data_IF_976810513969
#
_entry.id   IF_976810513969
#
_cell.length_a   1.000
_cell.length_b   1.000
_cell.length_c   1.000
_cell.angle_alpha   90.00
_cell.angle_beta   90.00
_cell.angle_gamma   90.00
#
_symmetry.space_group_name_H-M   'P 1'
#
loop_
_entity.id
_entity.type
_entity.pdbx_description
1 polymer ?
#
# COMPACT_ATOMS: atom_id res chain seq x y z
N UNK A 1 13.40 35.77 42.22
CA UNK A 1 12.95 34.50 41.92
C UNK A 1 11.48 34.13 41.91
N UNK A 2 10.79 35.47 42.03
CA UNK A 2 9.11 35.02 41.26
C UNK A 2 9.05 35.48 39.72
N UNK A 3 9.78 36.54 39.60
CA UNK A 3 9.92 36.57 37.67
C UNK A 3 10.54 35.26 37.05
N UNK A 4 11.46 34.57 37.41
CA UNK A 4 11.61 33.20 36.71
C UNK A 4 10.73 32.25 36.60
N UNK A 5 9.89 32.19 37.84
CA UNK A 5 9.02 31.66 37.81
C UNK A 5 7.90 31.39 36.81
N UNK A 6 7.18 32.54 36.56
CA UNK A 6 6.10 32.89 35.22
C UNK A 6 6.42 32.58 34.38
N UNK A 7 7.54 33.38 33.88
CA UNK A 7 8.54 32.80 32.50
C UNK A 7 8.46 30.86 32.00
N UNK A 8 8.86 30.32 33.51
CA UNK A 8 8.66 28.59 32.84
C UNK A 8 7.27 28.07 33.09
N UNK A 9 6.10 29.14 34.05
CA UNK A 9 4.77 28.25 33.66
C UNK A 9 4.07 28.69 32.57
N UNK A 10 4.53 29.87 31.47
CA UNK A 10 4.10 30.33 30.56
C UNK A 10 4.89 29.48 29.04
N UNK A 11 5.97 29.15 29.00
CA UNK A 11 6.29 28.33 28.30
C UNK A 11 5.82 26.72 28.25
N UNK A 12 5.75 26.29 29.63
CA UNK A 12 4.50 24.74 29.92
C UNK A 12 3.45 25.26 29.07
N UNK A 13 2.73 25.83 29.29
CA UNK A 13 1.27 26.31 28.98
C UNK A 13 1.31 26.31 27.29
N UNK A 14 1.96 27.24 26.84
CA UNK A 14 2.44 26.96 25.13
C UNK A 14 2.83 25.16 24.76
N UNK A 15 3.45 25.01 25.15
CA UNK A 15 3.89 23.79 24.99
C UNK A 15 2.22 22.51 25.16
N UNK A 16 1.64 22.75 25.74
CA UNK A 16 0.89 21.63 25.91
C UNK A 16 -0.69 22.17 24.82
N UNK A 17 -0.29 23.08 24.59
CA UNK A 17 -1.57 23.68 23.75
C UNK A 17 -0.96 23.29 21.97
N UNK A 18 0.68 23.73 21.94
CA UNK A 18 0.93 22.97 20.43
C UNK A 18 0.96 21.15 20.51
N UNK A 19 0.72 21.08 21.81
CA UNK A 19 0.77 18.93 22.06
C UNK A 19 -0.73 18.83 21.50
N UNK A 20 -1.59 19.26 22.01
CA UNK A 20 -3.14 18.73 21.79
C UNK A 20 -3.17 18.86 20.77
N UNK A 21 -2.67 20.44 20.01
CA UNK A 21 -3.67 20.79 19.03
C UNK A 21 -2.76 19.41 17.69
N UNK A 22 -1.79 19.17 18.08
CA UNK A 22 -1.27 18.32 16.55
C UNK A 22 -2.44 16.94 17.09
N UNK A 23 -2.99 16.72 17.96
CA UNK A 23 -3.86 15.49 18.09
C UNK A 23 -5.04 15.76 17.68
N UNK A 24 -5.64 15.95 16.48
CA UNK A 24 -6.65 15.53 16.06
C UNK A 24 -6.96 14.77 15.33
N UNK A 25 -8.45 14.61 14.58
CA UNK A 25 -9.22 13.71 13.77
C UNK A 25 -8.26 12.68 12.78
N UNK A 26 -7.69 13.67 12.31
CA UNK A 26 -6.41 13.21 11.39
C UNK A 26 -5.65 12.39 12.16
N UNK A 27 -4.55 12.64 12.66
CA UNK A 27 -3.45 12.53 13.24
C UNK A 27 -3.92 11.16 13.89
N UNK A 28 -4.98 11.07 14.74
CA UNK A 28 -6.00 10.09 15.58
C UNK A 28 -6.43 9.03 14.31
N UNK A 29 -6.51 9.04 13.36
CA UNK A 29 -7.20 8.28 12.36
C UNK A 29 -6.06 7.50 11.56
N UNK A 30 -4.47 8.24 11.03
CA UNK A 30 -3.71 8.16 10.66
C UNK A 30 -2.63 6.39 11.88
N UNK A 31 -3.02 7.06 13.42
CA UNK A 31 -2.13 6.40 14.43
C UNK A 31 -3.32 4.90 14.60
N UNK A 32 -4.77 5.33 14.08
CA UNK A 32 -5.29 3.47 14.08
C UNK A 32 -5.13 3.13 12.93
N UNK A 33 -5.18 3.90 12.05
CA UNK A 33 -4.90 2.80 10.63
C UNK A 33 -3.76 2.21 9.90
N UNK A 34 -2.40 3.15 9.94
CA UNK A 34 -1.28 2.84 9.94
C UNK A 34 -1.07 1.27 9.97
N UNK A 35 -1.34 0.94 11.74
CA UNK A 35 -0.58 -0.48 12.07
C UNK A 35 -1.30 -1.70 10.82
N UNK A 36 -1.84 -1.25 9.65
CA UNK A 36 -2.78 -2.43 9.13
C UNK A 36 -2.73 -1.87 7.40
N UNK A 37 -2.04 -0.85 7.24
CA UNK A 37 -1.77 -1.04 6.49
C UNK A 37 -0.04 -1.27 5.63
N UNK A 38 -0.19 -2.04 4.50
CA UNK A 38 1.00 -3.14 4.47
C UNK A 38 1.79 -2.31 2.71
N UNK A 39 3.38 -2.61 3.46
CA UNK A 39 4.06 -2.80 1.47
C UNK A 39 3.73 -3.91 1.15
N UNK A 40 3.41 -4.07 -0.13
CA UNK A 40 3.10 -5.28 -1.29
C UNK A 40 4.55 -5.15 -1.82
N UNK A 41 5.56 -5.99 -1.99
CA UNK A 41 6.54 -6.54 -2.85
C UNK A 41 6.40 -7.97 -3.52
N UNK A 42 6.34 -7.46 -4.68
CA UNK A 42 6.54 -8.86 -5.81
C UNK A 42 7.38 -8.63 -6.75
N UNK A 43 7.89 -10.28 -7.06
CA UNK A 43 8.78 -10.52 -8.11
C UNK A 43 8.09 -11.12 -9.43
N UNK A 44 8.57 -10.31 -10.23
CA UNK A 44 7.78 -10.93 -11.65
C UNK A 44 8.84 -11.83 -12.42
N UNK A 45 8.68 -12.88 -12.96
CA UNK A 45 9.48 -13.27 -14.20
C UNK A 45 8.81 -13.05 -15.78
N UNK A 46 10.04 -11.93 -16.19
CA UNK A 46 9.67 -11.87 -17.68
C UNK A 46 10.40 -12.33 -18.59
N UNK A 47 9.66 -13.04 -18.94
CA UNK A 47 10.57 -14.36 -20.13
C UNK A 47 10.31 -13.01 -21.52
N UNK A 48 11.53 -12.87 -22.13
CA UNK A 48 12.18 -12.10 -23.43
C UNK A 48 12.91 -12.69 -24.31
N UNK A 49 12.41 -12.76 -25.29
CA UNK A 49 13.30 -13.61 -26.90
C UNK A 49 14.53 -12.92 -26.77
N UNK A 50 15.91 -13.02 -26.64
CA UNK A 50 17.04 -12.78 -27.86
C UNK A 50 17.06 -12.95 -29.34
N UNK A 51 16.63 -12.56 -30.03
CA UNK A 51 16.67 -13.00 -31.39
C UNK A 51 17.72 -11.77 -32.44
N UNK A 52 19.35 -12.39 -31.94
CA UNK A 52 20.17 -11.39 -32.45
C UNK A 52 20.12 -10.53 -33.93
N UNK A 53 19.26 -11.62 -34.91
CA UNK A 53 19.27 -11.50 -36.55
C UNK A 53 17.89 -11.30 -36.67
N UNK A 54 17.12 -10.67 -35.95
CA UNK A 54 15.73 -10.19 -35.95
C UNK A 54 14.99 -10.16 -38.00
N UNK A 55 16.27 -10.12 -38.32
CA UNK A 55 16.36 -9.40 -40.13
C UNK A 55 16.10 -10.44 -40.72
N UNK A 56 16.54 -11.88 -40.79
CA UNK A 56 16.36 -12.97 -41.66
C UNK A 56 15.67 -14.16 -40.97
N UNK A 57 14.72 -14.13 -42.25
CA UNK A 57 13.73 -15.61 -42.27
C UNK A 57 14.45 -16.92 -42.08
N UNK A 58 15.70 -17.09 -42.53
CA UNK A 58 16.10 -17.90 -42.82
C UNK A 58 17.17 -18.26 -41.30
N UNK A 59 17.56 -17.71 -40.73
CA UNK A 59 17.88 -17.82 -39.17
C UNK A 59 17.22 -18.54 -38.25
N UNK A 60 15.59 -18.24 -38.48
CA UNK A 60 14.98 -18.61 -37.45
C UNK A 60 14.51 -19.80 -38.22
N UNK A 61 14.70 -20.72 -38.77
CA UNK A 61 14.79 -21.82 -39.10
C UNK A 61 15.91 -22.48 -38.71
N UNK A 62 16.90 -22.51 -38.38
CA UNK A 62 17.80 -23.07 -37.66
C UNK A 62 18.33 -23.01 -36.43
N UNK A 63 18.20 -21.25 -35.95
CA UNK A 63 18.62 -21.36 -34.37
C UNK A 63 17.14 -21.25 -33.89
N UNK A 64 16.86 -21.94 -32.85
CA UNK A 64 15.69 -21.52 -31.95
C UNK A 64 16.20 -20.73 -30.77
N UNK A 65 14.72 -19.48 -30.75
CA UNK A 65 14.84 -18.59 -30.11
C UNK A 65 15.76 -18.43 -28.28
N UNK A 66 16.56 -18.01 -28.39
CA UNK A 66 17.14 -18.12 -27.10
C UNK A 66 16.00 -17.43 -25.75
N UNK A 67 15.25 -18.09 -24.97
CA UNK A 67 13.98 -17.36 -24.09
C UNK A 67 15.23 -17.22 -22.84
N UNK A 68 15.19 -15.27 -22.50
CA UNK A 68 15.96 -15.54 -21.06
C UNK A 68 15.03 -15.12 -20.38
N UNK A 69 15.21 -15.05 -18.91
CA UNK A 69 14.31 -15.24 -18.14
C UNK A 69 14.93 -13.69 -17.41
N UNK A 70 14.22 -12.53 -16.44
CA UNK A 70 14.44 -11.65 -16.22
C UNK A 70 13.82 -11.28 -15.22
N UNK A 71 14.26 -11.31 -13.81
CA UNK A 71 13.12 -10.99 -12.77
C UNK A 71 13.13 -9.54 -12.26
N UNK A 72 11.77 -8.90 -12.33
CA UNK A 72 11.39 -7.82 -11.93
C UNK A 72 10.93 -7.37 -11.22
N UNK A 73 11.14 -6.81 -9.93
CA UNK A 73 10.43 -5.85 -9.08
C UNK A 73 9.57 -4.93 -8.87
N UNK A 74 8.59 -5.15 -8.61
CA UNK A 74 7.09 -4.10 -8.06
C UNK A 74 6.99 -3.77 -6.55
N UNK A 75 6.64 -3.12 -6.39
CA UNK A 75 5.59 -2.51 -5.20
C UNK A 75 3.98 -2.01 -5.12
N UNK A 76 3.74 -2.44 -4.17
CA UNK A 76 2.48 -1.69 -3.94
C UNK A 76 1.73 -1.94 -2.32
N UNK A 77 0.68 -1.26 -2.63
CA UNK A 77 0.00 -1.07 -0.94
C UNK A 77 -1.28 -2.40 -0.70
N UNK A 78 -1.22 -2.37 0.65
CA UNK A 78 -2.45 -3.24 0.61
C UNK A 78 -2.78 -3.03 2.19
N UNK A 79 -4.29 -3.79 2.27
CA UNK A 79 -4.62 -3.22 3.77
C UNK A 79 -5.43 -4.67 4.73
N UNK A 80 -4.63 -4.62 5.62
CA UNK A 80 -5.07 -5.86 6.48
C UNK A 80 -6.21 -5.78 6.92
N UNK A 81 -7.48 -6.97 6.26
CA UNK A 81 -9.48 -6.48 6.86
C UNK A 81 -9.28 -7.68 7.84
N UNK A 82 -9.05 -8.32 8.51
CA UNK A 82 -8.70 -9.67 9.24
C UNK A 82 -7.94 -9.82 10.01
N UNK A 83 -8.04 -10.51 11.36
CA UNK A 83 -6.97 -10.20 12.31
C UNK A 83 -6.28 -11.92 11.94
N UNK A 84 -6.62 -12.57 11.16
CA UNK A 84 -6.27 -13.97 10.79
C UNK A 84 -5.12 -13.84 9.29
N UNK A 85 -5.28 -12.62 9.07
CA UNK A 85 -4.20 -11.69 7.49
C UNK A 85 -4.57 -12.39 6.47
N UNK A 86 -5.46 -11.81 5.96
CA UNK A 86 -6.45 -11.45 4.91
C UNK A 86 -6.11 -10.16 4.46
N UNK A 87 -5.17 -10.26 3.19
CA UNK A 87 -5.06 -8.17 2.57
C UNK A 87 -5.64 -8.21 1.36
N UNK A 88 -6.28 -6.67 1.67
CA UNK A 88 -7.02 -6.66 -0.08
C UNK A 88 -6.12 -5.36 -0.08
N UNK A 89 -5.73 -6.09 -1.80
CA UNK A 89 -4.80 -5.09 -2.83
C UNK A 89 -4.88 -4.76 -4.22
N UNK A 90 -4.70 -4.10 -5.14
CA UNK A 90 -5.16 -3.96 -6.44
C UNK A 90 -4.81 -5.25 -7.37
N UNK A 91 -5.54 -5.72 -8.28
CA UNK A 91 -5.12 -6.65 -9.21
C UNK A 91 -3.65 -6.67 -9.95
N UNK A 92 -3.70 -5.83 -10.51
CA UNK A 92 -2.10 -5.42 -11.12
C UNK A 92 -0.92 -4.95 -10.49
N UNK A 93 -1.16 -5.01 -9.13
CA UNK A 93 -0.06 -5.11 -8.06
C UNK A 93 0.95 -6.30 -7.92
N UNK A 94 -0.43 -7.68 -8.34
CA UNK A 94 -0.15 -8.99 -8.10
C UNK A 94 -0.17 -9.57 -8.89
N UNK A 95 -0.21 -9.53 -10.48
CA UNK A 95 -0.63 -10.23 -11.99
C UNK A 95 0.97 -10.30 -12.20
N UNK A 96 0.81 -11.84 -12.28
CA UNK A 96 1.99 -12.96 -12.66
C UNK A 96 2.99 -12.62 -11.87
N UNK A 97 2.85 -12.14 -10.70
CA UNK A 97 4.02 -12.42 -9.27
C UNK A 97 4.37 -14.00 -8.98
N UNK A 98 5.32 -14.23 -9.41
CA UNK A 98 5.99 -15.14 -8.80
C UNK A 98 6.62 -15.31 -7.62
N UNK A 99 6.14 -14.22 -6.93
CA UNK A 99 6.71 -13.97 -5.49
C UNK A 99 6.25 -12.82 -4.64
N UNK A 100 5.38 -12.99 -3.45
CA UNK A 100 4.72 -11.80 -2.85
C UNK A 100 5.10 -11.85 -1.36
N UNK A 101 5.61 -11.02 -1.04
CA UNK A 101 6.55 -10.72 0.29
C UNK A 101 6.09 -9.37 0.81
N UNK A 102 5.03 -9.41 1.88
CA UNK A 102 4.01 -8.78 2.55
C UNK A 102 5.05 -8.12 3.88
N UNK A 103 4.76 -6.56 3.89
CA UNK A 103 6.03 -5.98 4.83
C UNK A 103 4.80 -5.21 5.67
N UNK A 104 4.42 -5.43 7.17
CA UNK A 104 3.86 -4.73 8.07
C UNK A 104 4.61 -3.74 8.48
N UNK A 105 3.99 -2.52 9.04
CA UNK A 105 4.78 -1.50 9.82
C UNK A 105 5.86 -2.30 11.41
N UNK A 106 6.78 -1.38 11.54
CA UNK A 106 7.44 -2.54 11.81
C UNK A 106 8.68 -3.37 11.66
N UNK A 107 8.35 -3.31 10.20
CA UNK A 107 9.53 -4.61 9.25
C UNK A 107 9.52 -5.69 9.43
N UNK A 108 8.29 -6.13 9.88
CA UNK A 108 8.25 -8.14 9.56
C UNK A 108 7.43 -8.18 8.17
N UNK A 109 8.40 -9.20 7.82
CA UNK A 109 7.95 -9.54 6.67
C UNK A 109 7.10 -11.40 6.32
N UNK A 110 6.34 -11.25 5.63
CA UNK A 110 5.52 -12.62 5.48
C UNK A 110 5.46 -12.84 3.64
N UNK A 111 5.69 -14.00 3.31
CA UNK A 111 5.19 -14.83 2.53
C UNK A 111 3.49 -14.94 2.27
N UNK A 112 3.25 -14.53 1.55
CA UNK A 112 1.81 -14.34 1.00
C UNK A 112 1.33 -14.99 -0.10
N UNK A 113 -0.01 -15.41 -0.42
CA UNK A 113 -0.51 -16.66 -1.49
C UNK A 113 -1.93 -15.26 -2.23
N UNK A 114 -2.23 -15.71 -3.11
CA UNK A 114 -3.34 -15.20 -3.97
C UNK A 114 -4.69 -15.97 -3.68
N UNK A 115 -5.28 -15.49 -2.84
CA UNK A 115 -6.69 -16.42 -2.73
C UNK A 115 -7.93 -16.08 -3.76
N UNK A 116 -7.26 -14.89 -4.35
CA UNK A 116 -8.57 -14.20 -5.26
C UNK A 116 -8.31 -13.35 -6.02
N UNK A 117 -7.67 -12.73 -7.75
CA UNK A 117 -8.22 -11.66 -8.37
C UNK A 117 -9.59 -11.43 -8.85
N UNK A 118 -10.02 -9.98 -9.13
CA UNK A 118 -10.51 -9.67 -9.88
C UNK A 118 -9.98 -8.47 -10.85
N UNK A 119 -9.59 -8.78 -12.07
CA UNK A 119 -9.21 -7.94 -13.22
C UNK A 119 -10.27 -6.81 -13.71
N UNK A 120 -11.18 -7.14 -13.32
CA UNK A 120 -12.40 -5.99 -13.80
C UNK A 120 -12.81 -5.24 -12.65
N UNK A 121 -12.35 -5.29 -11.08
CA UNK A 121 -12.53 -4.34 -10.62
C UNK A 121 -11.05 -4.02 -9.66
N UNK A 122 -9.84 -4.29 -10.56
CA UNK A 122 -8.78 -4.14 -9.90
C UNK A 122 -8.83 -4.37 -8.71
N UNK A 123 -9.39 -5.61 -7.92
CA UNK A 123 -9.07 -6.40 -6.77
C UNK A 123 -8.21 -7.62 -6.97
N UNK A 124 -7.67 -8.51 -5.72
CA UNK A 124 -6.64 -8.68 -5.24
C UNK A 124 -6.59 -8.96 -3.58
N UNK A 125 -7.05 -10.15 -3.25
CA UNK A 125 -7.44 -10.78 -1.74
C UNK A 125 -6.20 -11.84 -1.54
N UNK A 126 -5.30 -11.35 -0.53
CA UNK A 126 -4.07 -11.81 -0.52
C UNK A 126 -3.97 -13.00 1.50
N UNK A 127 -3.82 -14.16 1.41
CA UNK A 127 -3.35 -14.72 2.93
C UNK A 127 -2.09 -14.65 3.16
N UNK A 128 -1.69 -13.96 4.01
CA UNK A 128 -0.32 -14.70 5.21
C UNK A 128 -0.39 -15.41 6.21
N UNK A 129 0.41 -15.86 6.42
CA UNK A 129 0.30 -16.96 7.67
C UNK A 129 0.63 -16.35 9.02
N UNK A 130 0.03 -16.29 10.26
CA UNK A 130 -0.15 -15.98 11.38
C UNK A 130 -1.32 -15.49 12.12
N UNK A 131 -1.73 -14.95 13.25
CA UNK A 131 -2.62 -14.45 13.58
C UNK A 131 -2.32 -12.95 14.56
N UNK A 132 -4.22 -12.98 15.00
CA UNK A 132 -3.63 -11.59 15.86
C UNK A 132 -3.18 -10.38 14.95
N UNK A 133 -2.84 -10.37 13.66
CA UNK A 133 -2.64 -9.03 13.09
C UNK A 133 -3.51 -7.57 13.06
N UNK A 134 -3.52 -6.56 13.49
CA UNK A 134 -3.63 -5.34 13.33
C UNK A 134 -4.27 -5.27 11.58
N UNK A 135 -5.76 -5.08 12.16
CA UNK A 135 -7.19 -5.01 10.93
C UNK A 135 -8.00 -3.65 10.67
N UNK A 136 -8.32 -3.61 9.57
CA UNK A 136 -9.20 -2.19 9.47
C UNK A 136 -10.72 -2.80 9.10
N UNK A 137 -11.51 -2.28 9.44
CA UNK A 137 -12.75 -3.30 9.58
C UNK A 137 -13.97 -2.32 8.07
N UNK A 138 -14.29 -2.82 7.05
CA UNK A 138 -14.10 -2.02 5.94
C UNK A 138 -15.69 -1.27 5.90
N UNK A 139 -15.58 0.06 5.67
CA UNK A 139 -17.23 0.99 5.99
C UNK A 139 -18.01 0.64 4.69
N UNK A 140 -18.87 1.56 4.66
CA UNK A 140 -20.20 1.34 3.67
C UNK A 140 -19.77 2.75 2.95
N UNK A 141 -19.58 2.41 1.74
CA UNK A 141 -19.55 3.45 0.85
C UNK A 141 -20.94 4.33 0.61
N UNK A 142 -22.00 3.60 0.51
CA UNK A 142 -23.07 4.56 0.60
C UNK A 142 -23.55 5.38 1.59
N UNK A 143 -22.67 5.47 2.80
CA UNK A 143 -22.68 6.16 3.94
C UNK A 143 -22.15 7.74 3.39
N UNK A 144 -21.40 7.60 2.82
CA UNK A 144 -19.81 8.41 2.90
C UNK A 144 -20.61 9.95 2.26
N UNK A 145 -20.39 11.03 2.54
CA UNK A 145 -20.55 12.42 2.58
C UNK A 145 -19.87 13.17 1.36
N UNK A 146 -19.79 13.44 0.62
CA UNK A 146 -19.38 14.57 -0.36
C UNK A 146 -19.05 16.15 0.06
N UNK A 147 -17.96 16.04 0.58
CA UNK A 147 -16.93 17.15 0.87
C UNK A 147 -16.29 16.40 2.82
N UNK A 148 -16.73 15.13 2.92
CA UNK A 148 -15.82 14.72 3.83
C UNK A 148 -14.48 14.88 3.87
N UNK A 149 -13.89 14.66 4.50
CA UNK A 149 -12.38 14.46 4.90
C UNK A 149 -12.19 12.85 4.91
N UNK A 150 -11.04 12.48 3.67
CA UNK A 150 -10.74 11.28 3.85
C UNK A 150 -9.22 11.21 3.37
N UNK A 151 -8.64 9.84 4.13
CA UNK A 151 -7.53 10.37 4.30
C UNK A 151 -6.37 8.85 3.62
N UNK A 152 -5.72 9.08 2.30
CA UNK A 152 -5.01 7.70 1.97
C UNK A 152 -4.03 7.35 2.48
N UNK A 153 -3.29 6.50 2.80
CA UNK A 153 -2.26 5.53 3.33
C UNK A 153 -1.94 4.64 2.09
N UNK A 154 -0.58 4.56 2.19
CA UNK A 154 -0.09 3.75 1.19
C UNK A 154 1.23 3.66 1.28
N UNK A 155 2.22 3.31 0.26
CA UNK A 155 3.92 2.99 0.02
C UNK A 155 3.82 3.48 -1.23
N UNK A 156 3.81 5.01 -1.20
CA UNK A 156 4.21 5.06 -2.70
C UNK A 156 5.74 5.26 -2.82
N UNK A 157 6.19 4.71 -4.13
CA UNK A 157 7.25 4.47 -4.67
C UNK A 157 8.61 3.71 -3.91
N UNK A 158 8.10 2.82 -2.84
CA UNK A 158 9.16 2.19 -1.95
C UNK A 158 9.68 2.54 -0.87
N UNK A 159 8.24 3.83 -0.33
CA UNK A 159 9.26 4.59 0.85
C UNK A 159 9.13 3.51 1.94
N UNK A 160 7.91 2.97 2.42
CA UNK A 160 7.97 1.84 2.85
C UNK A 160 9.46 1.25 3.38
N UNK A 161 10.10 0.56 2.57
CA UNK A 161 10.70 -0.07 2.92
C UNK A 161 12.29 1.30 3.84
N UNK A 162 12.36 2.07 3.94
CA UNK A 162 13.15 3.12 3.87
C UNK A 162 12.87 3.31 5.81
N UNK A 163 11.51 3.75 5.67
CA UNK A 163 10.60 4.42 6.69
C UNK A 163 9.93 3.39 7.57
N UNK A 164 9.42 2.14 7.46
CA UNK A 164 8.67 1.12 7.63
C UNK A 164 7.22 1.74 8.05
N UNK A 165 6.55 2.70 7.69
CA UNK A 165 5.78 3.54 8.15
C UNK A 165 4.77 3.92 6.61
N UNK A 166 3.25 3.56 6.61
CA UNK A 166 2.67 4.48 5.52
C UNK A 166 2.95 5.57 5.19
N UNK A 167 3.23 6.28 3.69
CA UNK A 167 2.42 7.50 3.65
C UNK A 167 1.52 7.90 3.71
N UNK A 168 1.06 9.57 4.61
CA UNK A 168 -0.46 9.57 4.42
C UNK A 168 -0.58 10.93 3.25
N UNK A 169 -1.69 11.12 2.83
CA UNK A 169 -1.86 12.26 2.19
C UNK A 169 -3.91 12.12 2.49
N UNK A 170 -4.16 13.50 2.73
CA UNK A 170 -5.49 13.84 3.14
C UNK A 170 -6.04 14.44 1.59
N UNK A 171 -7.68 14.70 1.67
CA UNK A 171 -8.59 15.55 0.45
C UNK A 171 -9.51 14.77 1.27
N UNK A 172 -10.61 15.23 0.23
CA UNK A 172 -12.09 14.99 0.36
C UNK A 172 -13.36 14.63 -0.46
N UNK A 173 -14.15 13.89 -0.44
CA UNK A 173 -14.73 13.03 -1.18
C UNK A 173 -15.33 13.94 -1.91
N UNK A 174 -14.61 13.93 -2.86
CA UNK A 174 -14.89 15.19 -4.72
C UNK A 174 -16.10 14.33 -5.29
N UNK A 175 -16.48 13.25 -5.23
CA UNK A 175 -18.51 12.84 -6.05
C UNK A 175 -18.20 11.26 -5.67
N UNK A 176 -19.09 10.93 -5.41
CA UNK A 176 -19.97 9.94 -5.39
C UNK A 176 -20.61 9.04 -6.73
N UNK A 177 -20.26 7.72 -6.89
CA UNK A 177 -21.72 6.82 -7.60
C UNK A 177 -20.94 7.51 -9.19
N UNK A 178 -20.16 7.83 -9.25
CA UNK A 178 -19.16 8.14 -10.59
C UNK A 178 -18.84 6.62 -11.94
N UNK A 179 -19.73 6.80 -12.58
CA UNK A 179 -19.29 5.91 -13.57
C UNK A 179 -18.39 5.92 -14.46
N UNK A 180 -17.12 5.85 -14.88
CA UNK A 180 -16.15 6.44 -15.20
C UNK A 180 -16.02 5.52 -17.23
N UNK A 181 -17.15 4.89 -17.14
CA UNK A 181 -17.58 4.55 -18.43
C UNK A 181 -16.17 3.71 -19.06
N UNK A 182 -15.95 2.46 -18.40
CA UNK A 182 -15.04 1.33 -19.15
C UNK A 182 -16.19 0.50 -20.04
N UNK A 183 -16.02 1.43 -21.45
CA UNK A 183 -16.43 0.26 -22.01
C UNK A 183 -15.23 -0.64 -22.86
#
# INVERSE_FOLDING_TARGET
MKFLLFIFTTILFSQSEITDSRNNAVTNSIKIASPAVASINVTQVQKYSINPLQRDPWFEYFFSPQIRQKEVKGSGSGVVISPDGYILTNDHVVENASKIIVTLPGGKEYNAEVIGMDNLTDLALLKVDGKNFPFIEMANSNELIIGEWVIALGNPFGLFDMNQQPTATIGIISGKDLDFGLQ
#
